data_IF_587676287882
#
_entry.id   IF_587676287882
#
_cell.length_a   1.000
_cell.length_b   1.000
_cell.length_c   1.000
_cell.angle_alpha   90.00
_cell.angle_beta   90.00
_cell.angle_gamma   90.00
#
_symmetry.space_group_name_H-M   'P 1'
#
loop_
_entity.id
_entity.type
_entity.pdbx_description
1 polymer ?
#
# COMPACT_ATOMS: atom_id res chain seq x y z
N UNK A 1 -6.24 -13.32 24.79
CA UNK A 1 -7.53 -13.98 25.44
C UNK A 1 -8.17 -13.28 26.08
N UNK A 2 -7.61 -12.67 27.10
CA UNK A 2 -8.45 -11.29 27.95
C UNK A 2 -9.03 -10.77 27.49
N UNK A 3 -8.76 -9.81 26.21
CA UNK A 3 -9.31 -8.34 26.00
C UNK A 3 -10.62 -9.15 24.87
N UNK A 4 -10.46 -9.96 24.15
CA UNK A 4 -11.62 -10.79 23.38
C UNK A 4 -13.20 -10.54 24.44
N UNK A 5 -12.66 -11.17 25.76
CA UNK A 5 -13.62 -11.85 26.39
C UNK A 5 -14.22 -9.92 27.38
N UNK A 6 -12.86 -9.39 27.44
CA UNK A 6 -14.12 -8.13 27.52
C UNK A 6 -14.67 -7.07 26.79
N UNK A 7 -14.28 -7.39 25.09
CA UNK A 7 -14.79 -6.49 24.52
C UNK A 7 -16.09 -7.16 24.03
N UNK A 8 -16.57 -8.59 24.49
CA UNK A 8 -17.67 -9.14 24.51
C UNK A 8 -18.76 -8.34 25.48
N UNK A 9 -18.09 -7.87 26.39
CA UNK A 9 -18.94 -7.39 27.44
C UNK A 9 -19.63 -6.26 27.42
N UNK A 10 -19.37 -5.02 26.61
CA UNK A 10 -19.44 -3.83 26.11
C UNK A 10 -20.81 -3.89 26.11
N UNK A 11 -21.34 -2.82 26.73
CA UNK A 11 -23.00 -2.41 26.03
C UNK A 11 -23.01 -2.63 25.06
N UNK A 12 -24.63 -3.38 24.32
CA UNK A 12 -25.25 -2.83 23.28
C UNK A 12 -25.08 -2.17 22.22
N UNK A 13 -25.35 -0.74 23.19
CA UNK A 13 -25.31 0.41 22.42
C UNK A 13 -24.17 0.71 21.77
N UNK A 14 -22.59 0.40 22.38
CA UNK A 14 -21.40 0.79 21.94
C UNK A 14 -21.33 -0.31 20.69
N UNK A 15 -22.03 -1.76 20.57
CA UNK A 15 -21.63 -2.12 19.08
C UNK A 15 -22.41 -1.27 18.06
N UNK A 16 -23.58 -1.48 18.32
CA UNK A 16 -24.37 -0.21 17.58
C UNK A 16 -24.04 1.13 17.02
N UNK A 17 -23.10 1.51 17.44
CA UNK A 17 -22.21 2.85 17.30
C UNK A 17 -20.74 2.29 16.79
N UNK A 18 -20.40 1.14 16.70
CA UNK A 18 -19.48 1.27 16.45
C UNK A 18 -19.44 0.67 14.60
N UNK A 19 -20.54 -0.39 14.59
CA UNK A 19 -21.04 -0.79 12.97
C UNK A 19 -20.69 0.11 12.21
N UNK A 20 -22.01 1.30 12.16
CA UNK A 20 -21.76 1.92 10.71
C UNK A 20 -20.70 2.77 10.94
N UNK A 21 -20.04 3.09 12.12
CA UNK A 21 -18.35 3.65 11.41
C UNK A 21 -17.33 2.55 10.71
N UNK A 22 -17.44 1.59 10.88
CA UNK A 22 -16.99 0.49 10.38
C UNK A 22 -17.69 0.18 8.90
N UNK A 23 -18.91 0.31 8.97
CA UNK A 23 -19.59 0.47 7.13
C UNK A 23 -19.00 1.47 6.94
N UNK A 24 -19.31 2.83 7.56
CA UNK A 24 -18.66 4.05 6.61
C UNK A 24 -17.13 3.64 6.05
N UNK A 25 -16.25 3.01 6.95
CA UNK A 25 -14.80 3.49 6.68
C UNK A 25 -14.68 2.29 5.87
N UNK A 26 -15.45 1.05 6.09
CA UNK A 26 -15.62 -0.39 4.74
C UNK A 26 -15.82 0.29 3.12
N UNK A 27 -16.78 1.45 3.38
CA UNK A 27 -16.95 2.29 2.27
C UNK A 27 -16.34 3.68 1.42
N UNK A 28 -15.32 4.14 2.27
CA UNK A 28 -14.77 5.01 2.38
C UNK A 28 -13.02 4.11 1.54
N UNK A 29 -12.57 2.89 1.95
CA UNK A 29 -11.96 2.50 1.43
C UNK A 29 -11.99 1.43 0.34
N UNK A 30 -13.48 1.05 -0.02
CA UNK A 30 -13.62 0.77 -1.20
C UNK A 30 -13.87 2.20 -2.39
N UNK A 31 -14.07 3.13 -2.17
CA UNK A 31 -14.24 4.70 -2.76
C UNK A 31 -13.12 4.30 -3.57
N UNK A 32 -11.83 4.65 -2.60
CA UNK A 32 -10.50 5.00 -2.57
C UNK A 32 -10.27 3.73 -3.78
N UNK A 33 -10.17 2.49 -3.51
CA UNK A 33 -10.02 1.46 -4.56
C UNK A 33 -10.44 1.57 -5.78
N UNK A 34 -11.42 1.82 -5.80
CA UNK A 34 -12.62 2.13 -7.21
C UNK A 34 -11.82 3.51 -8.00
N UNK A 35 -11.68 4.41 -7.26
CA UNK A 35 -10.19 5.67 -7.58
C UNK A 35 -9.67 5.09 -8.18
N UNK A 36 -8.50 4.31 -7.59
CA UNK A 36 -7.55 3.72 -7.86
C UNK A 36 -7.26 2.85 -9.18
N UNK A 37 -8.69 2.44 -8.93
CA UNK A 37 -8.49 1.19 -10.28
C UNK A 37 -9.46 1.92 -11.78
N UNK A 38 -9.72 3.03 -11.45
CA UNK A 38 -10.33 3.71 -12.33
C UNK A 38 -9.25 4.33 -12.70
N UNK A 39 -8.23 4.82 -12.00
CA UNK A 39 -7.19 5.30 -13.00
C UNK A 39 -6.12 4.74 -13.45
N UNK A 40 -6.10 3.51 -13.21
CA UNK A 40 -5.04 2.41 -13.79
C UNK A 40 -5.79 2.31 -15.05
N UNK A 41 -7.02 1.85 -15.11
CA UNK A 41 -8.47 1.66 -16.41
C UNK A 41 -7.67 3.48 -17.81
N UNK A 42 -8.09 4.48 -16.69
CA UNK A 42 -7.72 5.06 -17.50
C UNK A 42 -6.35 5.30 -18.31
N UNK A 43 -5.01 5.01 -17.10
CA UNK A 43 -3.90 5.47 -18.07
C UNK A 43 -3.96 3.75 -19.09
N UNK A 44 -3.89 3.00 -18.53
CA UNK A 44 -3.91 1.49 -19.86
C UNK A 44 -4.54 2.28 -20.64
N UNK A 45 -5.79 2.73 -21.73
CA UNK A 45 -6.44 3.29 -22.36
C UNK A 45 -5.74 4.58 -23.22
N UNK A 46 -4.87 5.08 -21.83
CA UNK A 46 -3.59 6.37 -22.26
C UNK A 46 -2.50 5.98 -23.43
N UNK A 47 -2.08 7.12 -23.84
CA UNK A 47 -0.66 6.75 -24.07
C UNK A 47 0.43 6.83 -23.06
N UNK A 48 1.28 6.31 -22.64
CA UNK A 48 2.35 6.18 -21.45
C UNK A 48 2.41 7.82 -21.44
N UNK A 49 3.40 8.08 -20.13
CA UNK A 49 4.10 9.42 -20.13
C UNK A 49 5.20 9.95 -20.33
N UNK A 50 5.82 10.75 -21.10
CA UNK A 50 7.18 11.27 -22.19
C UNK A 50 8.03 10.36 -21.05
N UNK A 51 9.37 10.28 -22.14
CA UNK A 51 10.11 9.65 -20.89
C UNK A 51 10.82 10.95 -20.69
N UNK A 52 11.22 11.04 -19.04
CA UNK A 52 11.96 12.11 -19.08
C UNK A 52 12.88 11.60 -18.21
N UNK A 53 14.25 12.88 -18.16
CA UNK A 53 15.61 12.40 -17.45
C UNK A 53 15.47 12.67 -15.83
N UNK A 54 15.92 11.85 -14.90
CA UNK A 54 15.87 11.98 -13.92
C UNK A 54 15.94 13.46 -12.96
N UNK A 55 17.13 14.12 -13.75
CA UNK A 55 17.49 15.34 -13.38
C UNK A 55 16.42 16.67 -14.10
N UNK A 56 15.61 15.87 -14.36
CA UNK A 56 14.42 17.18 -15.49
C UNK A 56 13.17 16.92 -14.50
N UNK A 57 12.81 15.34 -14.60
CA UNK A 57 11.90 15.19 -13.65
C UNK A 57 11.11 15.86 -12.63
N UNK A 58 9.74 16.19 -12.98
CA UNK A 58 8.65 17.13 -11.86
C UNK A 58 7.29 16.67 -11.94
N UNK A 59 7.20 16.01 -10.50
CA UNK A 59 6.31 15.09 -9.95
C UNK A 59 4.62 15.62 -10.69
N UNK A 60 4.44 17.17 -10.49
CA UNK A 60 3.63 17.51 -10.69
C UNK A 60 3.31 17.87 -12.46
N UNK A 61 4.46 17.63 -13.62
CA UNK A 61 4.23 17.41 -14.69
C UNK A 61 4.46 16.20 -15.55
N UNK A 62 5.27 15.79 -14.74
CA UNK A 62 5.84 14.42 -15.59
C UNK A 62 5.03 12.97 -15.24
N UNK A 63 4.36 13.32 -14.10
CA UNK A 63 3.46 12.05 -13.80
C UNK A 63 2.20 11.76 -14.69
N UNK A 64 1.84 11.14 -15.16
CA UNK A 64 0.50 10.43 -15.41
C UNK A 64 -0.47 10.12 -14.75
N UNK A 65 -1.21 9.33 -15.02
CA UNK A 65 -2.83 9.19 -14.63
C UNK A 65 -1.99 7.74 -13.88
N UNK A 66 -2.75 7.44 -12.62
CA UNK A 66 -2.08 6.18 -11.70
C UNK A 66 -0.73 6.73 -11.35
N UNK A 67 -0.35 7.41 -11.53
CA UNK A 67 0.99 8.02 -10.73
C UNK A 67 1.86 7.72 -11.67
N UNK A 68 1.63 7.29 -12.73
CA UNK A 68 2.75 6.35 -14.10
C UNK A 68 3.79 7.60 -13.83
N UNK A 69 4.91 6.22 -14.21
CA UNK A 69 6.21 7.63 -14.79
C UNK A 69 7.33 6.99 -15.28
N UNK A 70 7.79 7.45 -16.41
CA UNK A 70 8.71 6.95 -17.16
C UNK A 70 9.98 8.11 -16.95
N UNK A 71 10.73 7.21 -15.98
CA UNK A 71 12.12 7.80 -15.93
C UNK A 71 13.72 7.38 -17.10
N UNK A 72 14.15 7.87 -16.76
CA UNK A 72 15.94 7.67 -17.64
C UNK A 72 16.63 8.30 -16.42
N UNK A 73 17.73 7.31 -15.57
CA UNK A 73 18.58 7.41 -14.79
C UNK A 73 20.06 6.61 -15.60
N UNK A 74 21.09 7.03 -14.81
CA UNK A 74 22.43 6.16 -14.62
C UNK A 74 22.06 4.96 -13.43
N UNK A 75 22.63 3.78 -13.04
CA UNK A 75 22.56 3.00 -12.48
C UNK A 75 23.72 2.57 -11.62
N UNK A 76 24.26 1.96 -10.73
CA UNK A 76 25.23 1.71 -10.62
C UNK A 76 24.89 0.26 -10.27
N UNK A 77 25.13 -1.06 -10.99
CA UNK A 77 24.68 -2.28 -10.50
C UNK A 77 25.54 -2.75 -9.03
N UNK A 78 26.57 -2.33 -9.14
CA UNK A 78 27.34 -2.34 -7.85
C UNK A 78 26.54 -2.27 -6.06
N UNK A 79 25.61 -0.88 -6.55
CA UNK A 79 25.12 -0.32 -5.40
C UNK A 79 23.51 -0.49 -5.50
N UNK A 80 23.23 -1.58 -6.17
CA UNK A 80 22.21 -2.29 -5.84
C UNK A 80 21.67 -2.71 -4.51
N UNK A 81 20.82 -2.47 -3.80
CA UNK A 81 20.85 -3.56 -2.59
C UNK A 81 19.83 -4.50 -2.57
N UNK A 82 20.02 -5.52 -2.11
CA UNK A 82 18.91 -6.55 -1.54
C UNK A 82 18.65 -6.47 -0.27
N UNK A 83 17.51 -6.21 0.63
CA UNK A 83 16.68 -5.40 2.11
C UNK A 83 15.65 -7.12 2.16
N UNK A 84 15.48 -7.56 2.71
CA UNK A 84 14.68 -8.73 3.47
C UNK A 84 14.44 -8.31 4.49
N UNK A 85 13.11 -8.14 5.07
CA UNK A 85 12.54 -7.60 6.66
C UNK A 85 12.14 -9.08 7.21
N UNK A 86 12.79 -9.80 7.91
CA UNK A 86 12.23 -10.67 8.40
C UNK A 86 11.72 -10.52 10.02
N UNK A 87 10.32 -10.99 10.27
CA UNK A 87 9.21 -11.20 11.11
C UNK A 87 9.30 -12.68 12.03
N UNK A 88 9.76 -12.58 13.74
CA UNK A 88 9.67 -14.30 13.92
C UNK A 88 10.55 -15.03 12.89
N UNK A 89 11.28 -14.98 12.45
CA UNK A 89 11.95 -16.12 11.79
C UNK A 89 11.43 -16.15 10.49
N UNK A 90 10.48 -15.62 9.93
CA UNK A 90 9.55 -15.55 8.13
C UNK A 90 10.08 -14.28 7.50
N UNK A 91 10.50 -14.01 6.70
CA UNK A 91 10.52 -13.07 5.70
C UNK A 91 9.71 -12.40 5.30
N UNK A 92 9.21 -11.39 5.61
CA UNK A 92 7.89 -10.76 5.52
C UNK A 92 7.84 -9.79 3.91
N UNK A 93 8.85 -9.45 4.00
CA UNK A 93 9.08 -8.12 2.69
C UNK A 93 10.15 -8.16 2.37
N UNK A 94 10.76 -8.38 0.85
CA UNK A 94 11.68 -8.17 0.42
C UNK A 94 11.96 -6.91 -0.76
N UNK A 95 12.61 -6.73 -0.69
CA UNK A 95 12.62 -4.99 -1.66
C UNK A 95 14.06 -5.36 -2.44
N UNK A 96 14.15 -4.96 -3.71
CA UNK A 96 15.59 -4.83 -4.43
C UNK A 96 15.43 -3.09 -4.50
N UNK A 97 16.41 -2.51 -3.81
CA UNK A 97 16.80 -1.30 -4.02
C UNK A 97 17.81 -0.69 -4.77
N UNK A 98 17.52 0.06 -5.91
CA UNK A 98 18.85 0.59 -6.83
C UNK A 98 18.91 2.51 -6.49
N UNK A 99 19.85 2.75 -6.44
CA UNK A 99 19.98 4.49 -6.14
C UNK A 99 20.37 4.72 -7.97
N UNK A 100 19.52 5.93 -8.10
CA UNK A 100 19.48 6.46 -9.46
C UNK A 100 19.99 8.12 -9.37
N UNK A 101 20.98 7.75 -10.55
CA UNK A 101 21.78 8.99 -10.37
C UNK A 101 21.47 10.26 -12.00
N UNK A 102 22.06 11.00 -11.97
CA UNK A 102 21.38 12.46 -13.17
C UNK A 102 22.27 11.17 -14.67
N UNK A 103 21.68 11.49 -15.72
CA UNK A 103 22.72 10.95 -16.77
C UNK A 103 23.17 11.75 -17.14
N UNK A 104 24.08 12.36 -16.84
CA UNK A 104 25.25 13.35 -17.06
C UNK A 104 26.41 13.12 -16.08
N UNK A 105 25.66 12.26 -14.80
CA UNK A 105 27.00 11.69 -13.64
C UNK A 105 27.95 11.18 -14.26
N UNK A 106 29.23 11.42 -13.51
CA UNK A 106 30.42 11.04 -14.29
C UNK A 106 31.34 10.16 -13.21
N UNK A 107 30.37 10.25 -11.98
CA UNK A 107 31.11 9.03 -10.78
C UNK A 107 29.74 8.83 -9.82
N UNK A 108 30.22 8.10 -8.93
CA UNK A 108 28.66 7.73 -7.99
C UNK A 108 29.28 9.12 -6.66
N UNK A 109 29.93 10.08 -6.85
CA UNK A 109 30.14 10.84 -5.86
C UNK A 109 29.27 12.14 -5.55
N UNK A 110 27.94 11.87 -5.78
CA UNK A 110 26.90 13.01 -5.40
C UNK A 110 25.55 12.49 -5.10
N UNK A 111 24.66 12.43 -4.38
CA UNK A 111 23.57 12.22 -4.30
C UNK A 111 22.63 11.77 -4.96
N UNK A 112 22.37 10.59 -4.73
CA UNK A 112 21.09 9.80 -5.86
C UNK A 112 19.83 10.87 -6.06
N UNK A 113 19.21 11.04 -6.94
CA UNK A 113 18.56 12.04 -7.25
C UNK A 113 16.61 11.07 -7.67
N UNK A 114 17.13 9.82 -6.91
CA UNK A 114 15.81 9.01 -6.69
C UNK A 114 16.44 7.42 -6.15
N UNK A 115 15.47 6.25 -6.13
CA UNK A 115 15.38 5.39 -5.89
C UNK A 115 14.41 4.52 -6.62
N UNK A 116 14.91 3.65 -7.25
CA UNK A 116 14.38 2.01 -8.00
C UNK A 116 13.84 1.35 -6.74
N UNK A 117 12.66 1.31 -6.03
CA UNK A 117 11.98 -0.16 -5.27
C UNK A 117 11.48 -0.88 -6.01
N UNK A 118 11.79 -1.83 -6.24
CA UNK A 118 11.19 -3.09 -6.71
C UNK A 118 10.77 -4.40 -5.45
N UNK A 119 9.85 -4.74 -5.66
CA UNK A 119 9.38 -6.01 -4.64
C UNK A 119 9.39 -7.21 -4.95
N UNK A 120 10.08 -7.67 -4.12
CA UNK A 120 10.61 -9.38 -3.92
C UNK A 120 12.12 -9.59 -5.44
N UNK A 121 12.51 -9.91 -5.75
CA UNK A 121 14.07 -10.38 -6.84
C UNK A 121 13.46 -9.45 -7.52
N UNK A 122 14.65 -9.13 -8.38
CA UNK A 122 14.84 -8.71 -9.49
C UNK A 122 16.36 -9.59 -10.17
N UNK A 123 15.68 -9.88 -11.67
CA UNK A 123 16.51 -10.99 -12.09
C UNK A 123 17.95 -10.07 -12.99
N UNK A 124 18.72 -10.43 -13.25
CA UNK A 124 19.69 -9.79 -13.95
C UNK A 124 19.17 -9.64 -15.59
N UNK A 125 18.14 -10.51 -16.16
CA UNK A 125 17.77 -10.48 -17.00
C UNK A 125 16.46 -9.02 -17.15
N UNK A 126 15.72 -9.15 -16.17
CA UNK A 126 15.04 -7.98 -15.72
C UNK A 126 16.03 -6.64 -16.19
N UNK A 127 16.78 -6.33 -15.50
CA UNK A 127 17.66 -5.18 -15.01
C UNK A 127 18.46 -4.53 -16.72
N UNK A 128 19.13 -5.54 -17.41
CA UNK A 128 19.26 -5.57 -18.67
C UNK A 128 17.90 -5.36 -19.99
N UNK A 129 16.57 -5.95 -19.75
CA UNK A 129 16.03 -5.43 -20.78
C UNK A 129 15.67 -3.66 -20.23
N UNK A 130 15.82 -3.24 -19.13
CA UNK A 130 15.76 -1.83 -18.77
C UNK A 130 17.00 -0.78 -19.62
N UNK A 131 17.96 -1.32 -19.79
CA UNK A 131 19.13 -0.62 -20.29
C UNK A 131 18.84 -0.46 -21.93
N UNK A 132 18.96 1.45 -21.88
CA UNK A 132 18.99 2.07 -22.92
C UNK A 132 19.82 2.53 -23.70
N UNK A 133 21.09 2.32 -22.90
CA UNK A 133 22.32 3.05 -23.83
C UNK A 133 23.35 2.93 -22.25
N UNK A 134 24.86 3.38 -22.72
CA UNK A 134 25.48 3.55 -21.74
C UNK A 134 25.83 4.90 -21.06
N UNK A 135 25.98 5.39 -19.93
CA UNK A 135 26.56 6.79 -19.60
C UNK A 135 27.66 6.87 -18.81
N UNK A 136 28.41 8.01 -18.80
CA UNK A 136 29.48 8.16 -18.43
C UNK A 136 30.04 7.38 -16.56
N UNK A 137 28.91 6.76 -16.35
CA UNK A 137 29.37 6.64 -14.79
C UNK A 137 28.60 4.90 -15.16
N UNK A 138 27.79 5.02 -16.00
CA UNK A 138 27.18 3.56 -15.40
C UNK A 138 25.69 2.66 -16.64
N UNK A 139 25.61 2.23 -16.76
CA UNK A 139 23.82 1.77 -17.56
C UNK A 139 22.96 2.72 -17.10
N UNK A 140 22.71 3.43 -18.83
CA UNK A 140 21.90 4.17 -18.62
C UNK A 140 20.35 3.17 -18.69
N UNK A 141 19.64 3.34 -17.58
CA UNK A 141 18.06 2.43 -17.57
C UNK A 141 16.84 3.37 -18.16
N UNK A 142 15.90 2.79 -18.42
CA UNK A 142 14.67 3.55 -18.28
C UNK A 142 13.77 2.46 -17.54
N UNK A 143 13.21 3.39 -16.56
CA UNK A 143 12.65 2.99 -16.01
C UNK A 143 10.55 3.44 -16.09
N UNK A 144 9.76 2.31 -16.21
CA UNK A 144 8.38 2.30 -16.19
C UNK A 144 7.60 2.11 -15.39
N UNK A 145 7.42 2.56 -14.62
CA UNK A 145 6.80 2.18 -12.87
C UNK A 145 5.71 3.10 -12.78
N UNK A 146 5.60 3.17 -11.26
CA UNK A 146 4.55 3.81 -10.36
C UNK A 146 5.50 4.88 -9.48
N UNK A 147 5.52 6.00 -9.50
CA UNK A 147 5.68 6.88 -7.92
C UNK A 147 5.22 6.23 -6.83
N UNK A 148 6.24 6.22 -6.29
CA UNK A 148 5.55 5.88 -4.55
C UNK A 148 6.08 6.94 -3.62
N UNK A 149 4.96 7.40 -2.94
CA UNK A 149 4.91 7.71 -1.75
C UNK A 149 5.94 7.49 -0.56
N UNK A 150 6.43 8.42 -0.28
CA UNK A 150 7.87 8.11 0.58
C UNK A 150 7.29 7.26 2.39
N UNK A 151 5.72 7.45 2.44
CA UNK A 151 5.06 7.15 3.38
C UNK A 151 5.05 5.78 3.55
N UNK A 152 4.91 5.38 2.22
CA UNK A 152 4.15 4.08 2.36
C UNK A 152 5.35 2.57 1.99
N UNK A 153 7.04 2.91 1.45
CA UNK A 153 7.99 2.77 1.47
C UNK A 153 8.83 3.17 2.74
N UNK A 154 8.77 3.43 3.56
CA UNK A 154 9.43 4.14 4.84
C UNK A 154 10.52 3.32 5.47
N UNK A 155 10.44 2.12 5.21
CA UNK A 155 11.06 1.35 6.12
C UNK A 155 11.95 1.45 4.93
N UNK A 156 12.27 0.99 3.39
CA UNK A 156 13.07 0.37 2.47
C UNK A 156 13.75 2.18 2.40
N UNK A 157 12.99 3.14 2.36
CA UNK A 157 13.99 4.08 1.85
C UNK A 157 14.82 4.87 3.17
N UNK A 158 14.18 4.39 3.98
CA UNK A 158 15.23 4.40 6.09
C UNK A 158 16.43 3.52 5.66
N UNK A 159 16.23 2.43 5.30
CA UNK A 159 16.97 1.20 4.83
C UNK A 159 18.42 2.31 4.01
N UNK A 160 17.86 2.43 2.93
CA UNK A 160 18.36 2.56 1.66
C UNK A 160 19.64 4.00 2.15
N UNK A 161 18.82 4.91 2.64
CA UNK A 161 18.91 6.48 3.15
C UNK A 161 20.42 6.05 4.40
N UNK A 162 20.48 4.88 4.73
CA UNK A 162 21.95 4.61 5.50
C UNK A 162 23.09 4.25 4.19
N UNK A 163 22.73 3.90 3.11
CA UNK A 163 24.39 3.23 2.80
C UNK A 163 23.91 4.22 1.46
N UNK A 164 22.99 5.06 0.76
CA UNK A 164 23.37 6.08 0.08
C UNK A 164 22.80 7.50 0.42
N UNK A 165 23.76 7.97 -0.31
CA UNK A 165 22.95 9.70 0.05
C UNK A 165 21.91 10.10 -0.70
N UNK A 166 21.00 10.70 -0.51
CA UNK A 166 19.75 10.85 -1.25
C UNK A 166 19.14 12.54 -1.18
N UNK A 167 18.99 13.14 -2.38
CA UNK A 167 18.64 14.24 -2.64
C UNK A 167 17.15 14.92 -1.79
N UNK A 168 17.02 15.85 -0.91
CA UNK A 168 15.79 16.09 -0.01
C UNK A 168 14.61 15.94 -1.12
N UNK A 169 14.55 16.00 -2.25
CA UNK A 169 13.43 16.05 -3.49
C UNK A 169 13.47 14.81 -4.41
N UNK A 170 14.19 13.50 -3.19
CA UNK A 170 14.28 12.18 -4.71
C UNK A 170 13.09 12.24 -4.69
N UNK A 171 13.18 11.11 -6.13
CA UNK A 171 12.13 10.16 -6.55
C UNK A 171 12.02 8.73 -6.21
N UNK A 172 11.09 8.20 -6.11
CA UNK A 172 10.73 6.61 -5.70
C UNK A 172 10.28 6.37 -6.57
N UNK A 173 10.37 5.20 -7.29
CA UNK A 173 10.06 4.17 -8.14
C UNK A 173 10.12 3.08 -8.02
N UNK A 174 8.36 2.59 -8.06
CA UNK A 174 8.63 1.18 -8.24
C UNK A 174 8.09 0.71 -9.40
N UNK A 175 9.43 -0.30 -10.40
CA UNK A 175 9.66 -0.34 -12.06
C UNK A 175 8.04 -1.66 -12.28
N UNK A 176 7.66 -1.78 -13.73
CA UNK A 176 6.81 -2.73 -14.02
C UNK A 176 7.54 -3.70 -14.04
N UNK A 177 7.40 -5.03 -13.57
CA UNK A 177 8.48 -6.38 -13.72
C UNK A 177 7.99 -6.85 -15.22
N UNK A 178 6.52 -7.09 -15.25
CA UNK A 178 6.00 -7.85 -15.83
C UNK A 178 5.12 -6.65 -17.38
N UNK A 179 6.02 -5.62 -17.33
CA UNK A 179 5.76 -4.50 -18.29
C UNK A 179 3.88 -3.68 -18.02
N UNK A 180 3.95 -2.21 -18.40
CA UNK A 180 2.90 -1.64 -18.17
C UNK A 180 1.46 -2.29 -18.27
N UNK A 181 1.40 -3.23 -18.97
CA UNK A 181 -0.35 -3.60 -18.69
C UNK A 181 -0.57 -4.91 -17.56
N UNK A 182 0.75 -5.20 -17.25
CA UNK A 182 0.61 -6.05 -15.91
C UNK A 182 0.21 -4.94 -14.62
N UNK A 183 1.70 -4.17 -14.75
CA UNK A 183 2.05 -3.21 -13.44
C UNK A 183 0.36 -2.32 -13.68
N UNK A 184 -0.17 -1.90 -14.55
CA UNK A 184 -1.79 -1.40 -13.92
C UNK A 184 -2.51 -1.89 -14.24
N UNK A 185 -2.35 -3.76 -14.39
CA UNK A 185 -3.45 -4.27 -14.21
C UNK A 185 -4.02 -4.21 -13.09
N UNK A 186 -5.60 -4.95 -12.95
CA UNK A 186 -6.57 -4.51 -11.14
C UNK A 186 -5.62 -5.67 -10.39
N UNK A 187 -6.09 -4.67 -8.81
CA UNK A 187 -5.54 -5.78 -8.04
C UNK A 187 -7.11 -5.64 -6.87
N UNK A 188 -6.78 -7.08 -6.53
CA UNK A 188 -7.96 -7.33 -5.70
C UNK A 188 -7.55 -6.64 -4.44
N UNK A 189 -6.44 -6.60 -3.69
CA UNK A 189 -5.99 -6.15 -2.51
C UNK A 189 -6.90 -5.30 -1.70
N UNK A 190 -7.46 -4.06 -2.27
CA UNK A 190 -8.12 -3.18 -1.55
C UNK A 190 -9.28 -3.71 -1.37
N UNK A 191 -9.70 -4.37 -2.27
CA UNK A 191 -11.12 -4.84 -2.65
C UNK A 191 -11.62 -5.64 -1.23
N UNK A 192 -10.40 -6.99 -1.36
CA UNK A 192 -10.47 -7.72 -0.20
C UNK A 192 -10.38 -7.36 1.24
N UNK A 193 -9.56 -5.98 1.54
CA UNK A 193 -9.97 -5.25 3.21
C UNK A 193 -11.17 -4.39 2.98
N UNK A 194 -11.33 -3.94 1.66
CA UNK A 194 -13.27 -3.40 2.26
C UNK A 194 -14.02 -3.85 2.39
N UNK A 195 -13.80 -5.39 1.80
CA UNK A 195 -15.12 -6.72 1.80
C UNK A 195 -15.16 -7.04 3.18
N UNK A 196 -13.85 -7.54 3.71
CA UNK A 196 -13.44 -8.02 4.67
C UNK A 196 -14.41 -7.07 6.51
N UNK A 197 -13.58 -5.99 6.27
CA UNK A 197 -14.09 -5.18 7.15
C UNK A 197 -15.43 -4.69 6.93
N UNK A 198 -16.27 -4.67 5.99
CA UNK A 198 -18.01 -4.94 5.62
C UNK A 198 -18.29 -6.14 6.30
N UNK A 199 -17.73 -7.15 5.98
CA UNK A 199 -18.40 -8.54 7.10
C UNK A 199 -18.03 -8.29 8.27
N UNK A 200 -16.87 -7.81 8.65
CA UNK A 200 -16.95 -7.25 10.58
C UNK A 200 -17.64 -6.57 10.96
N UNK A 201 -18.15 -5.42 9.88
CA UNK A 201 -19.00 -4.60 10.94
C UNK A 201 -20.50 -4.52 10.32
N UNK A 202 -20.75 -5.90 9.66
CA UNK A 202 -22.52 -6.71 10.16
C UNK A 202 -22.64 -7.29 10.75
N UNK A 203 -21.62 -8.03 10.82
CA UNK A 203 -21.16 -9.26 11.91
C UNK A 203 -21.22 -8.43 13.72
N UNK A 204 -20.87 -7.18 13.84
CA UNK A 204 -20.82 -6.52 15.12
C UNK A 204 -22.22 -6.14 15.19
N UNK A 205 -23.24 -5.43 14.05
CA UNK A 205 -24.15 -4.65 13.68
C UNK A 205 -25.25 -6.05 14.34
N UNK A 206 -25.15 -7.01 13.85
CA UNK A 206 -26.01 -7.94 14.52
C UNK A 206 -25.92 -8.67 15.44
N UNK A 207 -24.65 -9.27 15.99
CA UNK A 207 -24.69 -9.57 17.68
C UNK A 207 -24.71 -7.80 18.53
N UNK A 208 -24.72 -6.64 18.50
CA UNK A 208 -25.03 -5.19 19.10
C UNK A 208 -26.99 -5.84 19.04
N UNK A 209 -27.33 -5.80 17.74
CA UNK A 209 -28.63 -5.83 17.66
C UNK A 209 -29.74 -7.28 18.71
N UNK A 210 -29.33 -8.34 18.59
CA UNK A 210 -29.17 -9.61 19.28
C UNK A 210 -28.98 -9.37 20.03
N UNK A 211 -28.09 -8.93 20.99
CA UNK A 211 -27.88 -8.46 22.68
C UNK A 211 -29.07 -7.68 23.14
N UNK A 212 -29.03 -6.14 22.77
CA UNK A 212 -30.07 -5.79 22.59
C UNK A 212 -31.68 -6.18 22.95
N UNK A 213 -31.90 -6.69 22.25
CA UNK A 213 -33.31 -7.66 22.16
C UNK A 213 -32.97 -8.95 23.44
N UNK A 214 -32.50 -9.30 23.72
CA UNK A 214 -32.12 -10.50 24.53
C UNK A 214 -32.32 -9.83 25.49
N UNK A 215 -31.31 -8.48 26.17
CA UNK A 215 -31.33 -8.22 27.41
C UNK A 215 -32.94 -7.75 27.80
N UNK A 216 -33.49 -7.20 26.64
CA UNK A 216 -34.76 -6.54 26.80
C UNK A 216 -35.95 -7.39 27.02
N UNK A 217 -35.97 -8.48 26.49
CA UNK A 217 -36.40 -9.57 26.78
C UNK A 217 -36.54 -9.95 28.22
N UNK A 218 -34.91 -10.36 28.49
CA UNK A 218 -34.97 -10.56 30.18
C UNK A 218 -35.67 -9.86 30.74
N UNK A 219 -35.63 -8.40 31.24
CA UNK A 219 -36.20 -7.70 31.96
C UNK A 219 -37.73 -8.07 31.92
N UNK A 220 -38.69 -8.45 31.04
CA UNK A 220 -39.82 -8.33 30.87
C UNK A 220 -40.41 -9.83 31.42
N UNK A 221 -39.38 -10.75 31.63
CA UNK A 221 -39.22 -12.07 32.31
C UNK A 221 -39.47 -12.24 33.75
N UNK A 222 -38.38 -11.17 34.17
CA UNK A 222 -38.11 -10.97 35.54
C UNK A 222 -39.48 -10.48 36.43
N UNK A 223 -40.48 -9.61 35.46
CA UNK A 223 -41.72 -9.22 36.38
C UNK A 223 -42.87 -9.95 35.82
N UNK A 224 -42.54 -11.43 35.35
CA UNK A 224 -43.77 -12.04 35.27
C UNK A 224 -43.89 -13.26 35.92
N UNK A 225 -43.10 -13.21 37.19
CA UNK A 225 -43.01 -14.27 38.44
C UNK A 225 -44.37 -13.84 39.13
N UNK A 226 -45.62 -14.75 39.25
CA UNK A 226 -46.88 -14.94 39.71
C UNK A 226 -46.58 -14.71 41.48
N UNK A 227 -47.62 -13.85 41.84
CA UNK A 227 -46.91 -13.47 43.07
C UNK A 227 -48.13 -14.69 43.67
N UNK A 228 -47.09 -15.85 44.35
CA UNK A 228 -47.88 -16.87 44.97
C UNK A 228 -47.69 -17.24 46.45
N UNK A 229 -47.47 -15.98 46.83
CA UNK A 229 -47.39 -15.62 48.56
C UNK A 229 -48.91 -15.24 48.71
N UNK A 230 -49.60 -15.48 47.91
CA UNK A 230 -50.97 -15.10 48.64
C UNK A 230 -51.32 -16.58 49.36
N UNK A 231 -51.78 -16.45 50.15
CA UNK A 231 -52.98 -17.44 51.28
C UNK A 231 -51.98 -18.78 51.38
N UNK A 232 -51.46 -18.85 52.78
CA UNK A 232 -51.68 -19.33 53.78
C UNK A 232 -52.10 -18.80 55.33
#
# INVERSE_FOLDING_TARGET
MYWLVRLLKLPPLVYLGIAPLGLLFAGYLYFEWTKDEAAKAAALAGKPPAVVKIEDFNPGRDTGKADEVVIVAQINPASIVDLSQTKKGRERDHWVIGPLYPTTAKAESGPASGLMIQHGTATDEQLQKMVVGEGPFGPLIQLNGISVKPSDERTAIDEASKRVSLKPDAVYVDPFEAGRVAGLGPSNSGRDVSLALLIVSLLVAAYGAFRFFSERNTDQLADAEPDLDGHH
#
